data_IF_511527111891
#
_entry.id   IF_511527111891
#
_cell.length_a   1.000
_cell.length_b   1.000
_cell.length_c   1.000
_cell.angle_alpha   90.00
_cell.angle_beta   90.00
_cell.angle_gamma   90.00
#
_symmetry.space_group_name_H-M   'P 1'
#
loop_
_entity.id
_entity.type
_entity.pdbx_description
1 polymer ?
#
# COMPACT_ATOMS: atom_id res chain seq x y z
N UNK A 1 -8.88 17.15 17.01
CA UNK A 1 -7.44 17.06 16.66
C UNK A 1 -7.09 17.47 15.33
N UNK A 2 -7.05 18.50 14.33
CA UNK A 2 -6.75 19.29 13.57
C UNK A 2 -6.18 18.20 12.28
N UNK A 3 -6.97 17.83 11.10
CA UNK A 3 -6.04 17.22 9.85
C UNK A 3 -5.10 17.95 9.46
N UNK A 4 -4.39 17.00 9.28
CA UNK A 4 -2.78 17.35 8.39
C UNK A 4 -3.11 18.34 7.21
N UNK A 5 -3.14 20.09 7.54
CA UNK A 5 -3.97 20.99 6.57
C UNK A 5 -3.19 20.55 5.00
N UNK A 6 -1.78 20.16 5.41
CA UNK A 6 -1.09 19.98 3.90
C UNK A 6 -0.66 18.55 3.43
N UNK A 7 -0.63 18.69 2.31
CA UNK A 7 0.05 17.04 1.67
C UNK A 7 1.77 16.47 2.47
N UNK A 8 1.87 15.76 3.13
CA UNK A 8 3.52 15.54 3.73
C UNK A 8 4.34 15.54 2.44
N UNK A 9 5.35 16.19 2.59
CA UNK A 9 6.65 15.76 1.44
C UNK A 9 6.78 14.61 0.97
N UNK A 10 7.15 14.79 -0.39
CA UNK A 10 7.61 13.60 -1.13
C UNK A 10 8.33 12.59 -0.29
N UNK A 11 9.32 12.81 0.01
CA UNK A 11 10.23 11.95 0.73
C UNK A 11 9.48 11.09 2.13
N UNK A 12 8.37 11.91 2.59
CA UNK A 12 8.14 10.93 3.61
C UNK A 12 6.97 10.29 3.03
N UNK A 13 5.83 10.27 1.95
CA UNK A 13 5.41 9.61 1.60
C UNK A 13 5.94 8.23 0.76
N UNK A 14 6.78 8.73 0.38
CA UNK A 14 8.11 7.25 -0.25
C UNK A 14 8.34 6.25 0.96
N UNK A 15 8.65 7.44 2.32
CA UNK A 15 9.08 6.17 3.49
C UNK A 15 7.91 5.48 3.75
N UNK A 16 6.55 6.14 3.94
CA UNK A 16 5.19 5.55 4.06
C UNK A 16 5.35 4.08 2.66
N UNK A 17 5.48 3.78 1.24
CA UNK A 17 5.66 2.70 0.75
C UNK A 17 6.84 2.00 1.12
N UNK A 18 8.01 2.28 1.40
CA UNK A 18 8.87 1.42 1.76
C UNK A 18 8.35 0.64 2.75
N UNK A 19 7.68 1.22 3.87
CA UNK A 19 7.52 0.71 5.33
C UNK A 19 6.61 -0.85 4.10
N UNK A 20 5.66 -0.27 3.52
CA UNK A 20 4.43 -0.75 3.65
C UNK A 20 5.09 -2.04 2.33
N UNK A 21 5.79 -1.68 1.52
CA UNK A 21 6.19 -2.72 0.64
C UNK A 21 7.33 -4.06 0.98
N UNK A 22 8.03 -3.29 2.23
CA UNK A 22 8.96 -4.41 2.88
C UNK A 22 7.92 -5.96 3.85
N UNK A 23 6.49 -5.67 3.85
CA UNK A 23 5.61 -6.31 3.91
C UNK A 23 5.41 -7.03 3.02
N UNK A 24 5.34 -6.87 1.62
CA UNK A 24 5.27 -7.93 0.72
C UNK A 24 6.27 -8.47 0.35
N UNK A 25 6.50 -9.57 1.14
CA UNK A 25 7.57 -10.58 0.88
C UNK A 25 8.06 -11.44 -0.33
N UNK A 26 6.89 -11.89 -0.68
CA UNK A 26 6.60 -12.51 -2.14
C UNK A 26 6.57 -11.39 -3.51
N UNK A 27 6.86 -9.98 -3.07
CA UNK A 27 6.17 -9.15 -4.41
C UNK A 27 5.17 -9.48 -5.22
N UNK A 28 4.14 -9.31 -4.00
CA UNK A 28 2.75 -10.07 -4.90
C UNK A 28 1.89 -8.67 -5.23
N UNK A 29 2.83 -7.65 -4.57
CA UNK A 29 1.80 -6.38 -4.68
C UNK A 29 2.67 -5.46 -5.47
N UNK A 30 3.87 -5.87 -6.13
CA UNK A 30 5.02 -4.98 -6.36
C UNK A 30 4.86 -4.32 -7.79
N UNK A 31 3.85 -4.86 -8.76
CA UNK A 31 3.50 -4.66 -10.36
C UNK A 31 2.34 -5.19 -10.33
N UNK A 32 1.76 -4.55 -11.59
CA UNK A 32 0.34 -4.71 -11.78
C UNK A 32 -0.09 -5.89 -11.83
N UNK A 33 -0.96 -6.89 -11.53
CA UNK A 33 -1.46 -8.13 -11.83
C UNK A 33 -1.76 -8.10 -13.39
N UNK A 34 -1.05 -9.16 -13.91
CA UNK A 34 -1.38 -9.86 -15.12
C UNK A 34 -2.50 -11.15 -15.61
N UNK A 35 -3.33 -9.98 -16.41
CA UNK A 35 -4.29 -10.80 -16.58
C UNK A 35 -4.22 -11.88 -17.15
N UNK A 36 -2.94 -12.09 -18.00
CA UNK A 36 -2.81 -13.51 -18.70
C UNK A 36 -2.54 -14.88 -17.53
N UNK A 37 -1.75 -14.34 -16.61
CA UNK A 37 -1.56 -15.41 -14.73
C UNK A 37 -3.19 -15.41 -14.41
N UNK A 38 -4.10 -14.29 -14.16
CA UNK A 38 -4.95 -13.89 -13.20
C UNK A 38 -6.15 -14.07 -13.97
N UNK A 39 -6.54 -15.36 -14.18
CA UNK A 39 -8.28 -14.88 -15.09
C UNK A 39 -9.37 -14.15 -14.36
N UNK A 40 -10.09 -13.91 -14.88
CA UNK A 40 -11.26 -12.57 -14.65
C UNK A 40 -10.59 -11.29 -13.73
N UNK A 41 -9.61 -10.73 -13.35
CA UNK A 41 -9.37 -10.48 -12.50
C UNK A 41 -9.87 -8.57 -12.67
N UNK A 42 -9.67 -8.32 -13.75
CA UNK A 42 -10.08 -7.15 -13.96
C UNK A 42 -11.74 -7.20 -14.23
N UNK A 43 -12.54 -7.98 -14.41
CA UNK A 43 -13.76 -8.29 -14.24
C UNK A 43 -14.38 -8.37 -13.15
N UNK A 44 -13.70 -8.72 -12.06
CA UNK A 44 -14.05 -8.54 -10.66
C UNK A 44 -13.26 -7.09 -9.75
N UNK A 45 -12.07 -7.19 -10.16
CA UNK A 45 -11.37 -5.65 -9.87
C UNK A 45 -11.41 -4.63 -10.21
N UNK A 46 -12.79 -3.66 -10.12
CA UNK A 46 -12.91 -2.07 -10.64
C UNK A 46 -11.91 -1.34 -10.57
N UNK A 47 -10.82 -1.11 -9.39
CA UNK A 47 -10.12 -0.16 -8.79
C UNK A 47 -8.50 -0.97 -9.06
N UNK A 48 -7.86 -1.31 -10.27
CA UNK A 48 -6.90 -1.81 -9.50
C UNK A 48 -5.77 -1.32 -8.91
N UNK A 49 -4.68 -1.62 -8.35
CA UNK A 49 -3.32 -1.00 -7.58
C UNK A 49 -2.87 -1.94 -6.95
N UNK A 50 -1.00 -1.30 -7.52
CA UNK A 50 -0.15 -1.70 -7.11
C UNK A 50 0.92 -0.65 -6.18
N UNK A 51 2.33 -1.24 -6.09
CA UNK A 51 3.56 -0.65 -5.43
C UNK A 51 3.88 0.60 -6.52
N UNK A 52 4.54 -0.41 -7.10
CA UNK A 52 4.87 0.52 -8.80
C UNK A 52 4.24 1.27 -9.32
N UNK A 53 2.55 1.47 -9.59
CA UNK A 53 1.69 2.22 -10.12
C UNK A 53 1.50 3.40 -8.86
N UNK A 54 1.33 3.28 -7.24
CA UNK A 54 1.26 4.39 -6.36
C UNK A 54 2.80 5.18 -6.64
N UNK A 55 3.99 4.48 -6.72
CA UNK A 55 5.29 5.03 -6.82
C UNK A 55 5.23 6.53 -8.03
N UNK A 56 4.82 5.65 -9.29
CA UNK A 56 4.93 6.16 -10.18
C UNK A 56 3.91 7.37 -10.38
N UNK A 57 2.65 7.71 -9.76
CA UNK A 57 1.78 8.37 -9.27
C UNK A 57 2.14 9.62 -8.30
N UNK A 58 3.38 8.73 -7.22
CA UNK A 58 3.59 10.16 -6.61
C UNK A 58 4.43 10.89 -7.25
N UNK A 59 5.56 10.08 -7.94
CA UNK A 59 6.74 10.73 -8.91
C UNK A 59 6.20 11.79 -9.87
N UNK A 60 5.29 11.83 -10.17
CA UNK A 60 4.28 11.92 -11.45
C UNK A 60 3.21 13.43 -10.54
N UNK A 61 3.38 13.62 -9.67
CA UNK A 61 2.69 14.29 -8.65
C UNK A 61 0.79 14.67 -8.72
N UNK A 62 0.84 13.23 -9.17
CA UNK A 62 -0.40 12.98 -9.33
C UNK A 62 -1.64 12.82 -8.44
N UNK A 63 -1.02 13.28 -6.94
CA UNK A 63 -1.75 13.32 -5.62
C UNK A 63 -1.25 14.58 -5.36
N UNK A 64 -2.79 14.87 -5.11
CA UNK A 64 -2.99 16.52 -4.55
C UNK A 64 -3.21 16.73 -3.40
N UNK A 65 -4.07 15.39 -2.51
CA UNK A 65 -3.96 15.20 -0.76
C UNK A 65 -3.80 14.01 -0.52
N UNK A 66 -3.45 13.67 1.01
CA UNK A 66 -3.25 12.43 1.45
C UNK A 66 -3.90 11.02 1.50
N UNK A 67 -5.45 11.62 1.26
CA UNK A 67 -6.32 11.13 0.94
C UNK A 67 -6.79 10.14 -0.39
N UNK A 68 -5.85 10.86 -1.49
CA UNK A 68 -5.83 10.14 -2.47
C UNK A 68 -4.60 9.11 -2.66
N UNK A 69 -3.51 9.50 -1.62
CA UNK A 69 -2.58 8.32 -1.84
C UNK A 69 -2.77 7.27 -0.97
N UNK A 70 -3.09 7.60 0.12
CA UNK A 70 -3.97 6.76 1.12
C UNK A 70 -4.87 5.50 1.06
N UNK A 71 -6.30 6.39 -0.48
CA UNK A 71 -6.95 5.70 -1.06
C UNK A 71 -6.22 4.41 -1.57
N UNK A 72 -5.24 4.51 -2.52
CA UNK A 72 -4.91 3.76 -3.38
C UNK A 72 -4.09 2.86 -2.74
N UNK A 73 -3.38 3.52 -1.31
CA UNK A 73 -2.76 2.17 -0.61
C UNK A 73 -3.69 1.33 -0.17
N UNK A 74 -4.77 1.93 0.32
CA UNK A 74 -5.55 0.02 0.76
C UNK A 74 -6.36 -0.03 -0.46
N UNK A 75 -6.49 0.09 -1.65
CA UNK A 75 -7.44 -0.70 -2.48
C UNK A 75 -6.05 -2.18 -2.55
N UNK A 76 -4.90 -1.62 -2.54
CA UNK A 76 -3.73 -3.30 -2.67
C UNK A 76 -4.44 -4.59 -1.82
N UNK A 77 -4.28 -4.26 -0.69
CA UNK A 77 -5.06 -5.34 0.16
C UNK A 77 -6.39 -5.60 -0.04
N UNK A 78 -7.13 -5.10 -0.60
CA UNK A 78 -8.84 -4.69 -0.09
C UNK A 78 -9.09 -5.99 -1.46
N UNK A 79 -8.31 -5.22 -2.69
CA UNK A 79 -8.22 -5.93 -4.46
C UNK A 79 -8.09 -7.14 -3.76
N UNK A 80 -7.03 -7.43 -2.89
CA UNK A 80 -6.15 -8.77 -2.58
C UNK A 80 -7.12 -9.90 -2.00
N UNK A 81 -7.86 -9.30 -0.88
CA UNK A 81 -8.92 -9.80 0.10
C UNK A 81 -10.25 -10.27 -0.76
N UNK A 82 -10.71 -9.32 -1.73
CA UNK A 82 -11.90 -9.11 -2.23
C UNK A 82 -11.82 -10.60 -3.37
N UNK A 83 -10.87 -9.96 -4.09
CA UNK A 83 -10.62 -10.94 -4.75
C UNK A 83 -10.48 -12.66 -4.65
N UNK A 84 -9.92 -13.22 -3.39
CA UNK A 84 -9.80 -14.09 -2.91
C UNK A 84 -10.97 -15.12 -2.25
N UNK A 85 -11.85 -13.63 -2.06
CA UNK A 85 -12.96 -13.88 -1.17
C UNK A 85 -13.94 -14.65 -1.96
N UNK A 86 -13.59 -14.72 -3.40
CA UNK A 86 -14.54 -15.15 -4.42
C UNK A 86 -14.41 -16.60 -4.98
N UNK A 87 -13.45 -17.22 -4.19
CA UNK A 87 -13.26 -18.63 -4.62
C UNK A 87 -12.43 -19.51 -5.53
N UNK A 88 -11.85 -18.28 -6.16
CA UNK A 88 -10.47 -18.31 -6.98
C UNK A 88 -10.13 -19.30 -6.78
N UNK A 89 -9.39 -20.21 -8.02
CA UNK A 89 -8.38 -21.76 -7.31
C UNK A 89 -6.96 -21.39 -7.75
N UNK A 90 -6.87 -19.57 -8.34
CA UNK A 90 -5.42 -19.67 -8.12
C UNK A 90 -4.92 -18.81 -7.06
N UNK A 91 -5.32 -18.00 -6.24
CA UNK A 91 -4.73 -17.14 -5.42
C UNK A 91 -4.82 -17.96 -3.66
N UNK A 92 -3.43 -18.10 -3.22
CA UNK A 92 -2.86 -18.71 -2.26
C UNK A 92 -3.31 -18.31 -0.91
N UNK A 93 -3.33 -19.07 -0.10
CA UNK A 93 -3.75 -18.33 1.36
C UNK A 93 -2.22 -17.34 1.96
N UNK A 94 -1.44 -17.28 1.44
CA UNK A 94 -0.15 -16.87 1.50
C UNK A 94 -0.26 -14.73 0.94
N UNK A 95 -1.30 -14.95 -0.03
CA UNK A 95 -1.91 -13.93 -0.49
C UNK A 95 -2.84 -13.18 0.48
N UNK A 96 -3.60 -13.65 0.89
CA UNK A 96 -4.91 -13.25 2.04
C UNK A 96 -4.04 -12.60 2.98
N UNK A 97 -2.79 -13.51 3.47
CA UNK A 97 -1.91 -13.42 4.59
C UNK A 97 -1.56 -12.16 4.86
N UNK A 98 -0.37 -11.95 3.60
CA UNK A 98 0.06 -10.77 3.49
C UNK A 98 -0.79 -9.50 3.37
N UNK A 99 -1.67 -9.49 2.49
CA UNK A 99 -2.70 -8.25 2.11
C UNK A 99 -3.33 -8.05 3.66
N UNK A 100 -3.35 -8.81 4.42
CA UNK A 100 -3.91 -8.88 5.96
C UNK A 100 -2.69 -7.40 6.71
N UNK A 101 -1.87 -8.35 6.82
CA UNK A 101 -0.42 -7.63 7.36
C UNK A 101 -0.49 -6.64 6.60
N UNK A 102 -0.47 -6.29 5.52
CA UNK A 102 -0.17 -4.50 4.41
C UNK A 102 -1.18 -3.55 5.36
N UNK A 103 -2.61 -4.16 5.22
CA UNK A 103 -3.81 -3.65 5.64
C UNK A 103 -3.47 -3.16 7.18
N UNK A 104 -3.18 -3.99 7.90
CA UNK A 104 -3.27 -3.55 9.43
C UNK A 104 -1.79 -2.58 9.45
N UNK A 105 -0.78 -2.81 8.86
CA UNK A 105 0.20 -2.11 8.87
C UNK A 105 0.03 -0.63 8.41
N UNK A 106 -0.56 -0.82 7.50
CA UNK A 106 -1.23 0.79 6.38
C UNK A 106 -1.86 1.29 7.60
N UNK A 107 -3.16 0.92 8.52
CA UNK A 107 -3.47 1.46 8.99
C UNK A 107 -2.66 2.14 10.69
N UNK A 108 -1.65 1.74 10.78
CA UNK A 108 -0.85 1.92 12.05
C UNK A 108 0.12 3.36 11.37
N UNK A 109 0.62 2.80 9.81
CA UNK A 109 1.46 3.67 9.40
C UNK A 109 0.43 5.19 9.85
N UNK A 110 -0.75 5.51 8.60
CA UNK A 110 -1.61 6.66 8.49
C UNK A 110 -1.67 7.17 9.74
N UNK A 111 -2.27 5.99 11.07
CA UNK A 111 -2.61 6.92 12.06
C UNK A 111 -1.86 7.50 12.76
N UNK A 112 -0.04 6.88 12.77
CA UNK A 112 0.85 7.79 13.03
C UNK A 112 1.24 8.77 12.58
N UNK A 113 1.20 8.71 11.12
CA UNK A 113 1.45 9.94 10.38
C UNK A 113 0.32 11.29 10.59
N UNK A 114 -0.92 11.00 11.11
CA UNK A 114 -1.94 11.93 11.07
C UNK A 114 -1.70 12.27 12.93
N UNK A 115 -1.39 11.66 13.64
CA UNK A 115 -1.57 11.92 15.34
C UNK A 115 0.02 12.26 15.81
N UNK A 116 0.69 12.14 14.97
CA UNK A 116 2.49 11.78 15.46
C UNK A 116 3.23 12.19 14.66
N UNK A 117 3.05 13.27 13.77
CA UNK A 117 3.54 13.50 11.79
C UNK A 117 5.05 13.87 12.84
N UNK A 118 5.36 14.49 13.92
CA UNK A 118 6.83 15.17 14.32
C UNK A 118 7.79 13.83 14.56
N UNK A 119 7.23 12.88 15.14
CA UNK A 119 7.75 11.85 15.57
C UNK A 119 7.83 10.38 14.72
N UNK A 120 7.01 11.09 13.41
CA UNK A 120 6.94 9.94 12.38
C UNK A 120 8.00 9.24 11.46
N UNK A 121 9.33 10.01 11.23
CA UNK A 121 10.65 9.71 10.95
C UNK A 121 10.96 8.65 11.89
N UNK A 122 11.06 9.19 13.04
CA UNK A 122 11.15 8.41 14.25
C UNK A 122 11.12 6.72 14.69
N UNK A 123 10.09 7.19 14.59
CA UNK A 123 9.00 5.57 14.67
C UNK A 123 9.30 4.82 13.68
N UNK A 124 9.50 5.08 12.15
CA UNK A 124 9.95 4.49 11.25
C UNK A 124 10.88 4.62 10.77
N UNK A 125 12.29 5.14 11.67
CA UNK A 125 13.38 4.85 11.65
C UNK A 125 14.43 3.93 11.18
N UNK A 126 13.83 3.01 12.40
CA UNK A 126 14.65 1.62 12.79
C UNK A 126 14.41 0.58 11.32
N UNK A 127 13.37 1.27 10.69
CA UNK A 127 13.20 0.07 9.42
C UNK A 127 14.10 0.34 8.33
N UNK A 128 14.91 1.75 8.49
CA UNK A 128 15.92 1.85 7.57
C UNK A 128 17.72 0.74 7.95
N UNK A 129 18.11 1.13 8.73
CA UNK A 129 18.92 0.04 9.18
C UNK A 129 19.35 -1.28 9.20
N UNK A 130 18.17 -1.79 8.37
CA UNK A 130 18.19 -3.32 8.41
C UNK A 130 18.96 -3.27 6.94
N UNK A 131 19.40 -2.94 6.30
CA UNK A 131 19.31 -3.11 4.91
C UNK A 131 21.29 -2.54 4.58
N UNK A 132 21.93 -3.81 5.01
CA UNK A 132 23.27 -3.45 4.53
C UNK A 132 23.53 -4.53 4.01
#
# INVERSE_FOLDING_TARGET
MSPIPFMPVRRILELVLDILQRRDTYELFAEPVDPEEVEDYYEIIKEPMDFGTIRAKLHGGMYTNLEQFEHDIFLIPRNAMHFNSTGTIYFRQSDTSQARAIYDLAKKVFHVLKTDFENFELEFSETRQRST
#
